data_IF_384977665950
#
_entry.id   IF_384977665950
#
_cell.length_a   1.000
_cell.length_b   1.000
_cell.length_c   1.000
_cell.angle_alpha   90.00
_cell.angle_beta   90.00
_cell.angle_gamma   90.00
#
_symmetry.space_group_name_H-M   'P 1'
#
loop_
_entity.id
_entity.type
_entity.pdbx_description
1 polymer ?
#
# COMPACT_ATOMS: atom_id res chain seq x y z
N UNK A 1 17.03 58.55 17.12
CA UNK A 1 17.25 57.70 16.24
C UNK A 1 17.21 56.87 16.07
N UNK A 2 16.24 56.01 15.76
CA UNK A 2 16.38 54.35 15.93
C UNK A 2 16.48 53.76 14.58
N UNK A 3 17.23 53.12 14.53
CA UNK A 3 17.91 51.69 13.66
C UNK A 3 17.29 50.90 14.10
N UNK A 4 15.89 50.77 12.84
CA UNK A 4 15.55 49.42 12.76
C UNK A 4 16.27 48.07 12.26
N UNK A 5 16.60 47.05 12.10
CA UNK A 5 17.37 45.94 12.01
C UNK A 5 15.81 45.20 11.46
N UNK A 6 15.76 45.29 9.98
CA UNK A 6 15.36 44.01 9.25
C UNK A 6 15.99 42.90 9.53
N UNK A 7 15.55 41.61 10.07
CA UNK A 7 16.00 40.40 9.35
C UNK A 7 15.64 40.02 8.05
N UNK A 8 16.23 39.63 7.91
CA UNK A 8 15.82 38.79 6.11
C UNK A 8 16.00 37.65 6.81
N UNK A 9 14.84 36.81 6.63
CA UNK A 9 14.52 35.50 6.80
C UNK A 9 14.44 34.85 5.10
N UNK A 10 15.69 34.43 4.84
CA UNK A 10 15.71 33.51 3.64
C UNK A 10 15.02 31.93 3.80
N UNK A 11 13.89 32.15 3.09
CA UNK A 11 13.14 31.02 2.89
C UNK A 11 13.98 29.85 1.72
N UNK A 12 14.72 28.86 2.03
CA UNK A 12 15.21 28.46 1.26
C UNK A 12 14.35 27.02 0.29
N UNK A 13 13.45 28.09 -0.82
CA UNK A 13 12.59 27.54 -1.66
C UNK A 13 13.24 26.41 -2.64
N UNK A 14 13.71 24.94 -1.80
CA UNK A 14 14.02 24.16 -2.80
C UNK A 14 13.04 23.77 -4.01
N UNK A 15 13.30 24.68 -5.03
CA UNK A 15 12.47 24.31 -6.30
C UNK A 15 13.20 22.92 -7.14
N UNK A 16 12.29 22.13 -7.14
CA UNK A 16 12.80 20.60 -7.51
C UNK A 16 12.21 21.05 -9.19
N UNK A 17 13.78 21.49 -9.88
CA UNK A 17 13.14 21.31 -10.95
C UNK A 17 12.76 19.98 -12.14
N UNK A 18 11.66 20.25 -12.76
CA UNK A 18 10.85 19.40 -13.15
C UNK A 18 11.55 18.33 -14.10
N UNK A 19 12.85 18.66 -14.37
CA UNK A 19 13.52 17.82 -15.10
C UNK A 19 14.38 16.93 -14.33
N UNK A 20 14.28 16.86 -13.28
CA UNK A 20 15.20 16.07 -12.11
C UNK A 20 14.42 14.82 -11.48
N UNK A 21 13.01 14.86 -11.17
CA UNK A 21 12.04 14.06 -10.63
C UNK A 21 11.70 13.21 -11.85
N UNK A 22 11.58 13.41 -13.35
CA UNK A 22 11.46 12.60 -13.88
C UNK A 22 12.53 11.53 -14.58
N UNK A 23 13.74 11.90 -14.53
CA UNK A 23 14.96 10.83 -14.34
C UNK A 23 14.70 9.98 -13.77
N UNK A 24 14.30 10.00 -12.18
CA UNK A 24 14.25 9.02 -11.16
C UNK A 24 12.41 7.99 -11.13
N UNK A 25 12.34 8.27 -11.86
CA UNK A 25 10.59 7.36 -11.99
C UNK A 25 10.14 8.15 -10.71
N UNK A 26 8.97 7.49 -10.84
CA UNK A 26 7.39 8.16 -9.87
C UNK A 26 8.09 7.83 -8.54
N UNK A 27 7.85 9.07 -7.71
CA UNK A 27 8.12 9.43 -6.29
C UNK A 27 9.42 9.17 -5.76
N UNK A 28 10.47 9.08 -6.58
CA UNK A 28 11.95 9.09 -7.05
C UNK A 28 12.25 7.82 -6.24
N UNK A 29 11.24 6.40 -7.17
CA UNK A 29 11.28 5.30 -6.56
C UNK A 29 12.37 4.43 -7.60
N UNK A 30 12.36 4.73 -8.83
CA UNK A 30 13.88 4.43 -9.68
C UNK A 30 14.99 4.78 -9.67
N UNK A 31 15.17 5.90 -8.26
CA UNK A 31 16.28 6.11 -7.79
C UNK A 31 17.42 5.93 -8.07
N UNK A 32 18.73 5.92 -7.53
CA UNK A 32 20.15 5.53 -7.31
C UNK A 32 19.70 4.53 -6.16
N UNK A 33 20.62 3.13 -5.86
CA UNK A 33 20.55 2.52 -5.26
C UNK A 33 22.01 1.61 -4.29
N UNK A 34 22.59 2.80 -4.84
CA UNK A 34 24.55 2.70 -4.34
C UNK A 34 24.28 1.95 -2.61
N UNK A 35 24.74 1.63 -1.74
CA UNK A 35 25.16 0.69 -0.74
C UNK A 35 23.94 0.37 -0.23
N UNK A 36 22.78 0.07 -0.68
CA UNK A 36 21.63 -0.26 -0.67
C UNK A 36 21.06 -2.02 -0.75
N UNK A 37 21.23 -2.87 0.36
CA UNK A 37 20.73 -4.21 -0.08
C UNK A 37 20.17 -4.21 -1.61
N UNK A 38 19.73 -5.14 -2.35
CA UNK A 38 19.43 -5.21 -2.86
C UNK A 38 18.06 -6.50 -2.94
N UNK A 39 16.79 -6.82 -3.99
CA UNK A 39 16.08 -7.95 -3.06
C UNK A 39 17.41 -9.31 -3.99
N UNK A 40 16.99 -10.40 -3.34
CA UNK A 40 17.69 -11.45 -3.68
C UNK A 40 16.59 -12.67 -4.11
N UNK A 41 16.78 -13.44 -4.91
CA UNK A 41 15.88 -14.33 -5.37
C UNK A 41 16.12 -15.97 -4.11
N UNK A 42 17.41 -16.08 -3.61
CA UNK A 42 17.75 -16.79 -3.46
C UNK A 42 17.48 -17.09 -1.75
N UNK A 43 17.14 -15.58 -1.13
CA UNK A 43 16.90 -15.07 0.14
C UNK A 43 15.57 -16.21 0.26
N UNK A 44 14.42 -15.86 0.49
CA UNK A 44 13.47 -16.62 0.34
C UNK A 44 12.70 -15.27 1.35
N UNK A 45 11.50 -16.09 2.02
CA UNK A 45 10.94 -15.19 3.33
C UNK A 45 10.75 -16.04 4.57
N UNK A 46 11.32 -15.41 6.08
CA UNK A 46 11.74 -16.01 7.35
C UNK A 46 10.86 -15.46 8.56
N UNK A 47 9.87 -16.04 8.81
CA UNK A 47 9.22 -15.21 9.62
C UNK A 47 9.50 -15.43 11.28
N UNK A 48 8.83 -14.99 12.16
CA UNK A 48 8.46 -13.66 12.13
C UNK A 48 9.12 -12.20 11.60
N UNK A 49 11.05 -12.72 11.55
CA UNK A 49 11.61 -11.65 10.85
C UNK A 49 11.18 -10.57 9.89
N UNK A 50 10.47 -11.33 9.21
CA UNK A 50 9.78 -10.59 7.58
C UNK A 50 9.12 -9.55 8.19
N UNK A 51 8.29 -9.56 9.21
CA UNK A 51 6.90 -8.65 9.63
C UNK A 51 7.93 -7.60 10.04
N UNK A 52 9.11 -7.32 10.04
CA UNK A 52 9.61 -6.34 10.73
C UNK A 52 10.85 -5.33 9.56
N UNK A 53 11.15 -4.36 10.01
CA UNK A 53 11.93 -3.74 9.01
C UNK A 53 13.24 -4.38 8.58
N UNK A 54 13.32 -3.89 7.56
CA UNK A 54 14.61 -4.20 6.70
C UNK A 54 15.25 -2.82 6.42
N UNK A 55 16.55 -2.54 7.05
CA UNK A 55 17.07 -1.07 7.38
C UNK A 55 17.89 -1.11 6.25
N UNK A 56 18.52 -2.27 5.67
CA UNK A 56 19.12 -2.83 4.52
C UNK A 56 18.91 -2.08 3.39
N UNK A 57 17.75 -2.28 3.31
CA UNK A 57 16.53 -1.30 1.97
C UNK A 57 16.89 -0.21 2.43
N UNK A 58 16.14 0.28 0.61
CA UNK A 58 16.18 1.65 0.62
C UNK A 58 15.01 2.28 0.86
N UNK A 59 13.56 1.48 0.37
CA UNK A 59 12.42 1.70 1.21
C UNK A 59 11.21 0.18 1.20
N UNK A 60 10.30 0.44 2.15
CA UNK A 60 9.08 -0.51 2.64
C UNK A 60 8.14 0.14 3.25
N UNK A 61 6.98 -1.07 2.83
CA UNK A 61 5.82 -0.15 3.35
C UNK A 61 5.39 -2.11 3.71
N UNK A 62 4.01 -1.08 4.53
CA UNK A 62 3.02 -2.10 5.70
C UNK A 62 1.91 -1.67 5.10
N UNK A 63 1.12 -2.37 4.35
CA UNK A 63 -0.28 -1.36 3.67
C UNK A 63 -1.32 -2.61 4.06
N UNK A 64 -2.35 -2.31 4.46
CA UNK A 64 -3.40 -2.92 4.77
C UNK A 64 -4.66 -2.37 4.13
N UNK A 65 -5.89 -3.06 3.19
CA UNK A 65 -6.65 -2.65 2.88
C UNK A 65 -7.93 -3.52 3.37
N UNK A 66 -9.20 -2.68 3.57
CA UNK A 66 -10.20 -3.46 3.98
C UNK A 66 -11.53 -3.19 3.13
N UNK A 67 -11.99 -4.01 3.13
CA UNK A 67 -13.44 -3.76 1.79
C UNK A 67 -14.79 -4.09 3.17
N UNK A 68 -15.66 -3.39 3.22
CA UNK A 68 -16.55 -3.24 4.79
C UNK A 68 -17.72 -3.18 4.24
N UNK A 69 -18.68 -3.69 5.45
CA UNK A 69 -20.15 -3.60 4.94
C UNK A 69 -20.79 -3.13 6.59
N UNK A 70 -21.27 -2.03 6.47
CA UNK A 70 -21.93 -1.26 7.66
C UNK A 70 -22.92 -2.30 8.33
N UNK A 71 -23.37 -2.00 9.46
CA UNK A 71 -25.14 -2.25 9.93
C UNK A 71 -25.96 -1.70 9.45
N UNK A 72 -25.72 -0.27 9.08
CA UNK A 72 -26.69 0.78 7.64
C UNK A 72 -26.89 -0.41 6.61
N UNK A 73 -26.11 -1.45 6.49
CA UNK A 73 -26.28 -2.09 4.92
C UNK A 73 -25.71 -1.09 4.06
N UNK A 74 -24.52 -0.36 3.75
CA UNK A 74 -23.88 0.51 3.08
C UNK A 74 -22.53 -0.19 2.82
N UNK A 75 -21.30 0.03 1.57
CA UNK A 75 -20.35 0.06 1.84
C UNK A 75 -19.43 0.50 1.97
N UNK A 76 -18.63 0.03 2.62
CA UNK A 76 -16.95 1.12 2.79
C UNK A 76 -15.26 0.54 2.60
N UNK A 77 -14.39 1.41 2.66
CA UNK A 77 -13.32 1.16 2.74
C UNK A 77 -11.95 1.38 3.69
N UNK A 78 -11.63 0.79 3.94
CA UNK A 78 -10.63 1.87 4.78
C UNK A 78 -9.23 1.56 3.99
N UNK A 79 -8.31 1.93 4.41
CA UNK A 79 -6.72 1.84 4.18
C UNK A 79 -6.11 2.73 5.50
N UNK A 80 -4.83 1.63 5.66
CA UNK A 80 -3.61 2.12 6.57
C UNK A 80 -2.36 1.45 5.99
N UNK A 81 -1.32 2.74 5.76
CA UNK A 81 -0.06 2.47 5.09
C UNK A 81 1.32 3.24 5.96
N UNK A 82 2.16 2.20 6.45
CA UNK A 82 3.07 3.29 6.73
C UNK A 82 4.41 2.80 5.90
N UNK A 83 4.77 3.51 5.46
CA UNK A 83 6.31 3.95 4.67
C UNK A 83 7.70 3.54 5.38
N UNK A 84 8.53 3.55 5.13
CA UNK A 84 9.89 3.73 5.55
C UNK A 84 10.66 4.22 4.57
N UNK A 85 11.32 5.02 4.36
CA UNK A 85 12.80 4.93 3.29
C UNK A 85 14.02 5.74 4.41
N UNK A 86 14.82 4.51 3.90
CA UNK A 86 16.17 4.73 4.54
C UNK A 86 17.17 6.50 3.14
N UNK A 87 16.97 7.15 4.24
CA UNK A 87 18.02 8.54 3.69
C UNK A 87 19.27 8.03 3.15
N UNK A 88 20.25 7.44 3.79
CA UNK A 88 21.11 7.13 3.59
C UNK A 88 21.67 5.53 3.47
N UNK A 89 22.02 5.02 2.92
CA UNK A 89 22.73 3.51 3.36
C UNK A 89 23.60 2.87 4.25
N UNK A 90 24.26 4.10 5.43
CA UNK A 90 24.79 4.12 6.33
C UNK A 90 24.13 3.77 7.40
N UNK A 91 24.80 2.58 8.20
CA UNK A 91 24.23 1.72 8.89
C UNK A 91 23.77 2.79 10.25
N UNK A 92 23.53 1.67 11.14
CA UNK A 92 21.97 2.49 12.26
C UNK A 92 22.42 3.63 13.10
N UNK A 93 23.03 4.57 12.81
CA UNK A 93 22.50 5.84 13.73
C UNK A 93 21.72 5.67 14.68
N UNK A 94 21.60 5.69 15.74
CA UNK A 94 20.30 6.10 16.73
C UNK A 94 19.57 7.59 16.92
N UNK A 95 18.43 7.98 17.34
CA UNK A 95 17.53 8.66 17.70
C UNK A 95 17.49 9.49 16.30
N UNK A 96 17.61 11.16 16.74
CA UNK A 96 17.27 12.00 15.26
C UNK A 96 18.13 11.28 13.97
N UNK A 97 19.67 11.37 14.41
CA UNK A 97 20.72 11.06 13.29
C UNK A 97 20.64 9.69 12.46
N UNK A 98 19.37 8.93 13.20
CA UNK A 98 19.05 7.59 12.07
C UNK A 98 18.59 8.51 10.84
N UNK A 99 19.05 7.77 9.77
CA UNK A 99 18.87 7.93 8.43
C UNK A 99 17.59 7.51 7.98
N UNK A 100 16.49 7.56 9.18
CA UNK A 100 14.78 6.95 8.81
C UNK A 100 14.31 7.65 8.54
N UNK A 101 13.21 7.61 7.37
CA UNK A 101 12.02 8.24 7.60
C UNK A 101 10.62 7.41 7.07
N UNK A 102 9.71 8.46 8.31
CA UNK A 102 8.26 7.47 7.78
C UNK A 102 7.36 8.77 7.78
N UNK A 103 6.51 8.19 6.88
CA UNK A 103 5.29 8.03 5.84
C UNK A 103 4.11 7.02 6.97
N UNK A 104 2.91 7.68 7.09
CA UNK A 104 1.91 7.05 7.21
C UNK A 104 0.63 7.72 6.41
N UNK A 105 -0.26 6.81 5.90
CA UNK A 105 -1.68 7.47 5.41
C UNK A 105 -2.71 6.45 5.72
N UNK A 106 -3.64 7.41 6.02
CA UNK A 106 -4.74 6.74 6.67
C UNK A 106 -6.65 7.17 5.78
N UNK A 107 -7.26 6.23 5.40
CA UNK A 107 -8.37 6.68 4.88
C UNK A 107 -9.72 5.45 4.75
N UNK A 108 -10.59 6.30 5.11
CA UNK A 108 -12.05 5.74 5.19
C UNK A 108 -12.62 6.25 4.08
N UNK A 109 -12.92 5.71 3.36
CA UNK A 109 -14.13 5.81 2.15
C UNK A 109 -15.81 4.93 2.22
N UNK A 110 -16.82 6.17 1.70
CA UNK A 110 -18.06 5.60 1.74
C UNK A 110 -18.45 6.30 0.41
N UNK A 111 -19.30 5.68 -0.19
CA UNK A 111 -20.45 5.72 -1.13
C UNK A 111 -20.42 7.36 -1.46
N UNK A 112 -20.51 8.06 -0.20
CA UNK A 112 -20.63 9.39 -0.63
C UNK A 112 -19.38 10.86 0.15
N UNK A 113 -18.66 9.59 0.86
CA UNK A 113 -17.14 10.38 1.15
C UNK A 113 -16.15 9.72 1.17
N UNK A 114 -14.86 10.47 0.61
CA UNK A 114 -13.45 9.85 1.07
C UNK A 114 -12.79 10.92 2.26
N UNK A 115 -12.23 10.41 3.42
CA UNK A 115 -11.83 11.02 4.30
C UNK A 115 -10.25 10.29 4.49
N UNK A 116 -9.70 10.73 4.26
CA UNK A 116 -7.79 10.63 4.33
C UNK A 116 -7.27 11.72 5.21
N UNK A 117 -5.49 11.00 5.81
CA UNK A 117 -4.65 11.91 6.59
C UNK A 117 -3.51 11.22 6.15
N UNK A 118 -2.48 12.20 6.58
CA UNK A 118 -0.93 11.99 6.07
C UNK A 118 -0.13 12.33 7.62
N UNK A 119 0.80 11.31 7.91
CA UNK A 119 1.92 11.92 8.63
C UNK A 119 2.88 11.74 8.48
N UNK A 120 3.98 12.32 8.91
CA UNK A 120 5.34 12.13 8.79
C UNK A 120 5.95 11.57 10.50
N UNK A 121 6.76 11.00 10.38
CA UNK A 121 8.18 10.50 11.45
C UNK A 121 9.73 10.48 11.02
N UNK A 122 10.64 10.73 11.62
CA UNK A 122 11.79 10.70 11.35
C UNK A 122 12.94 9.88 12.63
N UNK A 123 14.15 9.37 12.06
CA UNK A 123 15.06 8.48 12.83
C UNK A 123 14.22 7.71 13.86
N UNK A 124 15.19 7.23 14.87
CA UNK A 124 14.59 5.90 15.81
C UNK A 124 14.20 6.35 17.52
N UNK A 125 13.70 7.74 16.90
CA UNK A 125 13.05 8.05 18.18
C UNK A 125 11.91 7.65 19.23
N UNK A 126 11.07 6.86 18.40
CA UNK A 126 10.25 6.07 19.11
C UNK A 126 8.75 6.72 18.51
N UNK A 127 8.97 7.55 17.58
CA UNK A 127 7.71 8.49 16.83
C UNK A 127 7.26 7.70 16.02
N UNK A 128 7.56 6.67 15.54
CA UNK A 128 7.35 5.64 14.42
C UNK A 128 8.64 4.41 14.40
N UNK A 129 7.68 3.31 13.74
CA UNK A 129 8.66 2.70 13.80
C UNK A 129 7.92 0.76 13.52
N UNK A 130 8.67 -0.68 13.13
CA UNK A 130 8.07 -1.77 13.41
C UNK A 130 8.56 -2.59 14.15
N UNK A 131 8.06 -3.29 15.03
CA UNK A 131 8.94 -4.58 15.25
C UNK A 131 7.81 -5.60 15.05
N UNK A 132 9.02 -6.93 14.97
CA UNK A 132 8.71 -8.04 14.04
C UNK A 132 7.58 -9.18 15.22
N UNK A 133 8.17 -9.36 16.60
CA UNK A 133 6.96 -10.08 17.31
C UNK A 133 7.80 -9.47 18.78
N UNK A 134 6.61 -9.10 19.86
CA UNK A 134 5.07 -8.98 19.27
C UNK A 134 5.04 -7.84 17.87
N UNK A 135 4.28 -7.72 16.93
CA UNK A 135 3.96 -7.21 15.78
C UNK A 135 3.33 -5.95 16.25
N UNK A 136 4.04 -4.94 15.72
CA UNK A 136 4.04 -3.52 15.47
C UNK A 136 4.20 -2.91 14.40
N UNK A 137 3.22 -2.55 13.80
CA UNK A 137 3.69 -0.92 12.87
C UNK A 137 3.08 0.23 13.67
N UNK A 138 3.55 1.18 13.54
CA UNK A 138 2.97 2.46 14.51
C UNK A 138 3.82 3.85 13.55
N UNK A 139 2.92 5.13 13.83
CA UNK A 139 3.42 6.11 13.51
C UNK A 139 2.57 7.25 14.48
N UNK A 140 3.23 7.73 15.36
CA UNK A 140 2.09 8.81 17.05
C UNK A 140 1.49 7.37 17.65
N UNK A 141 -0.45 8.06 17.66
CA UNK A 141 -1.13 7.26 17.63
C UNK A 141 -1.97 6.47 16.40
N UNK A 142 -1.15 6.63 15.41
CA UNK A 142 -1.78 5.09 14.61
C UNK A 142 -0.92 3.90 14.69
N UNK A 143 -1.68 3.15 15.10
CA UNK A 143 -0.92 1.44 14.72
C UNK A 143 -1.86 0.57 14.26
N UNK A 144 -1.07 -0.50 13.53
CA UNK A 144 -1.48 -1.82 13.35
C UNK A 144 -0.49 -2.81 14.28
N UNK A 145 -1.15 -3.31 15.11
CA UNK A 145 -0.64 -4.17 15.71
C UNK A 145 -0.97 -5.89 16.22
N UNK A 146 -0.13 -6.39 16.80
CA UNK A 146 -0.73 -7.87 17.92
C UNK A 146 -1.34 -7.14 18.86
N UNK A 147 -2.60 -7.96 18.87
CA UNK A 147 -3.04 -7.26 20.88
C UNK A 147 -2.56 -8.38 21.90
N UNK A 148 -2.41 -8.04 23.16
CA UNK A 148 -1.99 -8.72 24.13
C UNK A 148 -1.82 -10.13 24.09
N UNK A 149 -0.92 -11.13 24.71
CA UNK A 149 -0.95 -12.31 23.91
C UNK A 149 -0.79 -13.16 22.54
N UNK A 150 -1.02 -11.90 21.57
CA UNK A 150 -0.40 -12.40 20.23
C UNK A 150 1.01 -12.28 19.97
N UNK A 151 1.75 -12.59 18.93
CA UNK A 151 2.76 -12.40 18.63
C UNK A 151 3.29 -11.88 17.13
N UNK A 152 2.40 -12.57 16.01
CA UNK A 152 2.82 -12.15 14.62
C UNK A 152 1.44 -11.17 13.90
N UNK A 153 1.31 -11.64 12.58
CA UNK A 153 0.28 -10.59 12.40
C UNK A 153 -1.41 -11.71 12.24
N UNK A 154 -1.19 -12.71 12.84
CA UNK A 154 -2.79 -13.49 12.72
C UNK A 154 -3.67 -13.16 13.26
N UNK A 155 -3.63 -11.98 14.28
CA UNK A 155 -4.88 -11.23 14.68
C UNK A 155 -3.86 -9.61 15.03
N UNK A 156 -4.64 -8.95 14.30
CA UNK A 156 -4.55 -7.32 14.58
C UNK A 156 -5.25 -6.36 14.75
N UNK A 157 -4.82 -5.43 15.50
CA UNK A 157 -5.69 -4.12 15.90
C UNK A 157 -5.51 -3.27 15.33
N UNK A 158 -6.17 -2.68 14.33
CA UNK A 158 -6.14 -1.72 13.44
C UNK A 158 -6.49 -0.26 14.15
N UNK A 159 -5.44 0.90 14.24
CA UNK A 159 -6.20 1.75 14.39
C UNK A 159 -5.93 3.30 13.56
N UNK A 160 -6.62 4.60 12.94
CA UNK A 160 -6.22 5.88 12.71
C UNK A 160 -7.33 6.63 13.01
N UNK A 161 -6.90 7.93 12.85
CA UNK A 161 -8.08 8.99 13.02
C UNK A 161 -7.14 10.34 12.15
N UNK A 162 -8.11 10.63 11.38
CA UNK A 162 -8.06 11.93 10.79
C UNK A 162 -8.71 13.09 11.41
N UNK A 163 -8.74 14.55 10.96
CA UNK A 163 -9.27 15.74 11.33
C UNK A 163 -10.77 15.34 11.75
N UNK A 164 -11.51 14.30 10.73
CA UNK A 164 -12.83 14.25 10.57
C UNK A 164 -13.20 12.57 10.37
N UNK A 165 -12.52 12.14 10.39
CA UNK A 165 -12.33 10.44 10.30
C UNK A 165 -11.98 9.28 11.30
N UNK A 166 -12.33 7.93 11.62
CA UNK A 166 -10.94 7.42 12.28
C UNK A 166 -11.88 6.10 12.10
N UNK A 167 -10.92 5.14 12.99
CA UNK A 167 -10.78 3.58 12.83
C UNK A 167 -10.10 3.03 13.54
N UNK A 168 -11.33 1.94 14.51
CA UNK A 168 -10.93 0.88 15.27
C UNK A 168 -11.79 0.08 15.00
N UNK A 169 -10.35 -0.88 13.76
CA UNK A 169 -10.72 -2.64 13.66
C UNK A 169 -9.73 -3.54 14.53
N UNK A 170 -10.44 -4.72 14.78
CA UNK A 170 -10.17 -5.95 14.84
C UNK A 170 -9.84 -6.78 13.66
N UNK A 171 -8.86 -7.26 12.96
CA UNK A 171 -8.68 -8.46 11.93
C UNK A 171 -7.71 -9.57 12.46
N UNK A 172 -8.61 -10.99 12.14
CA UNK A 172 -8.04 -12.29 12.24
C UNK A 172 -7.87 -12.94 11.11
N UNK A 173 -6.43 -14.02 10.46
CA UNK A 173 -6.55 -14.28 9.71
C UNK A 173 -6.99 -15.54 9.38
N UNK A 174 -7.97 -16.35 8.46
CA UNK A 174 -8.45 -17.62 8.19
C UNK A 174 -8.28 -18.21 7.08
N UNK A 175 -6.36 -17.97 6.87
CA UNK A 175 -6.12 -18.53 5.77
C UNK A 175 -4.34 -18.23 5.60
N UNK A 176 -3.24 -18.54 5.25
CA UNK A 176 -1.89 -18.80 4.98
C UNK A 176 -1.60 -17.33 4.20
N UNK A 177 -0.22 -17.09 5.21
CA UNK A 177 0.72 -16.27 4.14
C UNK A 177 0.61 -16.52 2.62
N UNK A 178 0.60 -15.39 1.95
CA UNK A 178 0.58 -15.81 0.03
C UNK A 178 2.09 -14.62 -0.13
N UNK A 179 3.29 -15.90 -0.91
CA UNK A 179 4.33 -15.37 -1.20
C UNK A 179 4.33 -14.41 -2.56
N UNK A 180 4.49 -13.54 -3.35
CA UNK A 180 4.34 -13.16 -4.50
C UNK A 180 5.51 -13.13 -5.22
N UNK A 181 5.32 -13.58 -7.13
CA UNK A 181 6.27 -14.05 -7.71
C UNK A 181 7.30 -15.35 -7.66
N UNK A 182 8.85 -15.39 -7.21
CA UNK A 182 9.09 -17.38 -7.16
C UNK A 182 9.68 -16.66 -5.79
N UNK A 183 8.75 -17.38 -4.99
CA UNK A 183 9.03 -17.65 -3.34
C UNK A 183 9.24 -16.18 -2.50
N UNK A 184 8.34 -15.40 -3.37
CA UNK A 184 8.46 -13.60 -2.59
C UNK A 184 9.41 -12.79 -3.50
N UNK A 185 10.10 -13.33 -4.09
CA UNK A 185 10.77 -12.47 -4.96
C UNK A 185 9.67 -11.99 -6.26
N UNK A 186 9.70 -10.85 -6.20
CA UNK A 186 8.36 -10.47 -6.85
C UNK A 186 9.29 -9.22 -8.31
N UNK A 187 9.06 -9.84 -9.38
CA UNK A 187 9.70 -8.50 -10.64
C UNK A 187 8.65 -7.71 -11.05
N UNK A 188 9.50 -6.21 -11.27
CA UNK A 188 8.35 -5.01 -11.20
C UNK A 188 8.79 -4.84 -12.88
N UNK A 189 9.87 -5.33 -13.60
CA UNK A 189 10.20 -4.61 -14.99
C UNK A 189 10.81 -5.67 -15.58
N UNK A 190 11.10 -5.33 -16.86
CA UNK A 190 11.55 -5.97 -18.15
C UNK A 190 13.44 -6.41 -17.73
N UNK A 191 13.68 -5.19 -17.00
CA UNK A 191 14.95 -4.84 -16.60
C UNK A 191 15.73 -5.36 -15.67
N UNK A 192 14.54 -5.86 -14.91
CA UNK A 192 14.68 -6.89 -13.49
C UNK A 192 14.58 -6.59 -12.20
N UNK A 193 14.20 -4.93 -12.11
CA UNK A 193 13.81 -4.28 -10.87
C UNK A 193 12.62 -5.80 -9.90
N UNK A 194 12.98 -5.95 -8.81
CA UNK A 194 12.36 -6.49 -8.15
C UNK A 194 11.98 -5.61 -6.44
N UNK A 195 11.16 -6.65 -5.81
CA UNK A 195 11.19 -6.15 -4.28
C UNK A 195 10.73 -8.14 -3.48
N UNK A 196 10.81 -7.85 -2.97
CA UNK A 196 10.46 -8.86 -1.22
C UNK A 196 9.09 -8.54 -1.42
N UNK A 197 8.25 -9.28 -2.05
CA UNK A 197 6.82 -9.44 -1.13
C UNK A 197 5.57 -10.27 -1.22
N UNK A 198 5.00 -10.30 0.23
CA UNK A 198 3.72 -11.39 0.25
C UNK A 198 2.64 -10.23 0.91
N UNK A 199 1.84 -11.17 0.96
CA UNK A 199 0.37 -10.59 1.41
C UNK A 199 -0.03 -11.58 2.57
N UNK A 200 -0.95 -10.78 3.19
CA UNK A 200 -1.93 -11.76 4.40
C UNK A 200 -3.56 -11.69 3.67
N UNK A 201 -3.84 -12.23 2.51
CA UNK A 201 -5.06 -11.69 2.14
C UNK A 201 -6.26 -12.40 2.67
N UNK A 202 -6.28 -13.28 3.74
CA UNK A 202 -6.94 -13.97 4.44
C UNK A 202 -7.69 -12.96 5.51
N UNK A 203 -7.55 -11.98 5.94
CA UNK A 203 -8.47 -11.37 7.12
C UNK A 203 -9.99 -11.06 7.15
N UNK A 204 -11.01 -11.94 8.06
CA UNK A 204 -11.67 -11.52 8.65
C UNK A 204 -11.60 -10.37 9.18
N UNK A 205 -12.58 -9.29 9.16
CA UNK A 205 -12.34 -8.11 9.69
C UNK A 205 -13.40 -7.20 10.11
N UNK A 206 -13.64 -6.86 11.62
CA UNK A 206 -14.86 -5.83 12.36
C UNK A 206 -14.19 -4.77 12.94
N UNK A 207 -15.07 -3.85 13.56
CA UNK A 207 -14.76 -3.11 14.30
C UNK A 207 -16.04 -1.64 14.19
N UNK A 208 -15.57 -0.61 14.15
CA UNK A 208 -16.37 1.09 14.07
C UNK A 208 -15.66 1.69 13.06
N UNK A 209 -16.07 2.10 12.21
CA UNK A 209 -15.89 3.65 11.65
C UNK A 209 -16.70 5.10 12.18
N UNK A 210 -16.00 5.90 12.62
CA UNK A 210 -16.10 6.94 12.76
C UNK A 210 -16.17 7.90 11.99
N UNK A 211 -17.14 8.38 11.26
CA UNK A 211 -17.30 9.43 9.79
C UNK A 211 -18.18 10.87 10.36
N UNK A 212 -17.75 11.78 9.72
CA UNK A 212 -19.12 12.51 9.70
C UNK A 212 -20.27 12.70 9.99
N UNK A 213 -20.82 11.39 9.71
CA UNK A 213 -22.51 10.85 9.57
C UNK A 213 -22.76 10.39 11.03
N UNK A 214 -21.54 9.81 11.89
CA UNK A 214 -21.54 8.92 12.90
C UNK A 214 -20.76 7.86 13.33
N UNK A 215 -20.90 7.09 13.96
CA UNK A 215 -19.98 5.81 14.16
C UNK A 215 -20.97 4.73 13.49
N UNK A 216 -20.24 4.04 12.51
CA UNK A 216 -21.15 3.02 12.57
C UNK A 216 -19.80 1.63 12.57
N UNK A 217 -20.85 0.83 13.30
CA UNK A 217 -20.43 -0.74 13.34
C UNK A 217 -19.88 -1.58 11.89
N UNK A 218 -18.87 -1.98 11.78
CA UNK A 218 -18.54 -2.76 10.57
C UNK A 218 -18.06 -4.34 10.61
N UNK A 219 -18.24 -4.91 9.38
CA UNK A 219 -17.13 -6.37 9.05
C UNK A 219 -17.13 -6.63 8.03
N UNK A 220 -15.86 -7.15 7.74
CA UNK A 220 -15.64 -7.54 6.16
C UNK A 220 -14.59 -8.11 5.93
N UNK A 221 -13.68 -7.94 4.68
CA UNK A 221 -12.57 -8.74 4.50
C UNK A 221 -11.37 -8.01 4.38
N UNK A 222 -10.05 -8.14 4.69
CA UNK A 222 -9.01 -7.35 5.01
C UNK A 222 -7.98 -7.98 3.90
N UNK A 223 -6.82 -7.45 3.33
CA UNK A 223 -5.81 -7.24 2.59
C UNK A 223 -4.79 -6.73 3.27
N UNK A 224 -3.71 -7.26 3.29
CA UNK A 224 -1.99 -6.86 3.74
C UNK A 224 -1.30 -7.07 2.64
N UNK A 225 -0.30 -6.11 2.41
CA UNK A 225 0.41 -6.03 1.44
C UNK A 225 1.75 -5.78 2.67
N UNK A 226 3.23 -6.60 2.39
CA UNK A 226 4.33 -6.24 3.06
C UNK A 226 5.23 -6.80 2.00
N UNK A 227 6.16 -5.12 1.69
CA UNK A 227 7.13 -5.60 0.51
C UNK A 227 8.10 -4.30 0.53
N UNK A 228 9.70 -4.76 0.32
CA UNK A 228 10.73 -4.09 0.69
C UNK A 228 11.67 -4.20 -0.67
N UNK A 229 12.20 -3.22 -0.80
CA UNK A 229 12.95 -3.28 -1.85
C UNK A 229 14.19 -2.13 -1.91
N UNK A 230 15.27 -2.05 -2.78
CA UNK A 230 16.20 -0.65 -2.83
C UNK A 230 15.63 0.24 -4.24
N UNK A 231 15.23 -0.70 -5.23
CA UNK A 231 14.88 -0.01 -6.28
C UNK A 231 13.67 -1.09 -6.93
N UNK A 232 12.08 -0.62 -6.76
CA UNK A 232 11.17 -1.27 -6.88
C UNK A 232 10.34 -0.92 -8.62
N UNK A 233 11.15 -0.13 -8.96
CA UNK A 233 11.35 0.92 -10.36
C UNK A 233 12.01 1.26 -10.65
N UNK A 234 12.11 0.74 -12.42
CA UNK A 234 12.75 1.82 -12.93
C UNK A 234 12.52 2.92 -13.49
N UNK A 235 13.45 3.53 -13.72
CA UNK A 235 13.49 4.98 -14.22
C UNK A 235 12.62 5.43 -15.01
N UNK A 236 12.35 4.64 -16.20
CA UNK A 236 10.91 5.49 -17.50
C UNK A 236 9.42 4.65 -16.76
N UNK A 237 9.53 4.55 -15.66
CA UNK A 237 8.21 3.89 -14.68
C UNK A 237 7.32 5.21 -14.02
N UNK A 238 6.54 5.33 -13.90
CA UNK A 238 5.69 6.58 -14.05
C UNK A 238 4.69 6.63 -13.10
N UNK A 239 4.22 5.36 -12.51
CA UNK A 239 3.22 4.90 -11.78
C UNK A 239 3.01 3.44 -12.30
N UNK A 240 1.58 2.83 -11.07
CA UNK A 240 1.39 1.69 -10.89
C UNK A 240 0.11 1.70 -11.04
N UNK A 241 -0.52 0.61 -11.26
CA UNK A 241 -2.00 0.44 -10.77
C UNK A 241 -2.08 -0.61 -9.91
N UNK A 242 -2.79 -1.38 -9.26
CA UNK A 242 -2.57 -2.27 -8.30
C UNK A 242 -4.05 -2.56 -7.52
N UNK A 243 -4.09 -3.92 -7.62
CA UNK A 243 -5.66 -4.08 -7.59
C UNK A 243 -5.57 -5.36 -6.80
N UNK A 244 -6.46 -5.53 -5.55
CA UNK A 244 -6.64 -6.90 -4.91
C UNK A 244 -8.23 -7.21 -4.48
N UNK A 245 -8.35 -8.33 -4.97
CA UNK A 245 -9.76 -9.04 -5.35
C UNK A 245 -10.22 -10.25 -4.07
N UNK A 246 -11.18 -9.79 -3.68
CA UNK A 246 -11.66 -11.09 -2.80
C UNK A 246 -13.07 -11.58 -3.85
N UNK A 247 -12.76 -12.90 -4.47
CA UNK A 247 -14.01 -13.29 -4.97
C UNK A 247 -14.57 -14.26 -4.21
N UNK A 248 -16.10 -14.09 -4.44
CA UNK A 248 -17.42 -14.89 -3.82
C UNK A 248 -17.41 -16.73 -4.02
N UNK A 249 -16.52 -17.09 -4.87
CA UNK A 249 -15.60 -18.38 -4.80
C UNK A 249 -14.40 -19.05 -4.22
N UNK A 250 -14.29 -17.99 -3.51
CA UNK A 250 -12.96 -17.72 -2.29
C UNK A 250 -11.53 -17.60 -2.72
N UNK A 251 -11.70 -17.64 -4.47
CA UNK A 251 -10.03 -17.33 -4.59
C UNK A 251 -10.03 -15.70 -4.59
N UNK A 252 -8.62 -15.82 -4.62
CA UNK A 252 -8.39 -13.99 -4.34
C UNK A 252 -7.26 -13.78 -5.92
N UNK A 253 -7.43 -12.36 -5.88
CA UNK A 253 -6.12 -12.34 -7.53
C UNK A 253 -5.68 -10.81 -6.95
N UNK A 254 -4.42 -10.90 -6.75
CA UNK A 254 -3.29 -9.47 -7.22
C UNK A 254 -2.64 -9.43 -8.54
N UNK A 255 -3.10 -8.52 -8.61
CA UNK A 255 -2.93 -7.53 -10.15
C UNK A 255 -2.60 -6.44 -10.05
N UNK A 256 -1.59 -6.48 -10.77
CA UNK A 256 -0.77 -4.85 -10.84
C UNK A 256 0.02 -4.40 -12.11
N UNK A 257 -0.42 -3.75 -13.00
CA UNK A 257 0.60 -2.73 -14.02
C UNK A 257 1.35 -1.23 -13.85
N UNK A 258 2.71 -1.90 -13.51
CA UNK A 258 3.42 -0.95 -13.30
C UNK A 258 3.66 0.10 -14.83
N UNK A 259 3.36 1.21 -15.13
CA UNK A 259 3.09 1.93 -16.33
C UNK A 259 4.69 2.78 -16.73
N UNK A 260 4.75 2.62 -17.69
CA UNK A 260 6.23 3.15 -18.38
C UNK A 260 6.15 3.59 -19.80
N UNK A 261 7.12 2.97 -20.51
CA UNK A 261 6.99 3.31 -22.11
C UNK A 261 6.42 2.29 -22.88
N UNK A 262 6.70 0.73 -22.10
CA UNK A 262 5.96 -0.66 -22.16
C UNK A 262 5.72 -0.46 -20.84
N UNK A 263 4.16 -0.67 -20.69
CA UNK A 263 3.62 -1.55 -19.54
C UNK A 263 3.79 -2.88 -18.75
N UNK A 264 4.66 -3.10 -17.83
CA UNK A 264 4.84 -4.33 -17.54
C UNK A 264 3.42 -5.33 -16.15
N UNK A 265 3.20 -6.35 -16.43
CA UNK A 265 1.84 -6.63 -15.70
C UNK A 265 2.32 -7.62 -14.92
N UNK A 266 2.06 -8.15 -13.70
CA UNK A 266 2.59 -9.35 -13.26
C UNK A 266 1.40 -9.89 -11.88
N UNK A 267 0.95 -11.01 -11.59
CA UNK A 267 0.07 -10.86 -10.53
C UNK A 267 0.03 -11.92 -10.04
N UNK A 268 -0.75 -12.30 -9.30
CA UNK A 268 -0.90 -14.17 -8.21
C UNK A 268 -2.53 -14.99 -7.75
N UNK A 269 -2.67 -15.18 -8.29
CA UNK A 269 -4.28 -15.57 -8.27
C UNK A 269 -4.30 -16.73 -7.05
N UNK A 270 -4.56 -16.96 -6.31
CA UNK A 270 -4.73 -17.45 -5.09
C UNK A 270 -5.60 -18.12 -4.56
N UNK A 271 -5.89 -19.58 -4.60
CA UNK A 271 -7.13 -20.49 -4.25
C UNK A 271 -7.38 -20.27 -3.42
N UNK A 272 -8.96 -20.58 -2.47
CA UNK A 272 -9.00 -20.54 -1.30
C UNK A 272 -8.17 -21.67 -0.14
N UNK A 273 -7.58 -21.91 -0.32
CA UNK A 273 -6.17 -22.66 0.52
C UNK A 273 -4.89 -22.36 0.76
N UNK A 274 -4.97 -21.33 0.26
CA UNK A 274 -3.17 -20.34 0.05
C UNK A 274 -2.54 -20.81 -1.37
N UNK A 275 -2.73 -22.00 -2.08
CA UNK A 275 -2.52 -22.03 -2.90
C UNK A 275 -2.12 -21.00 -4.12
N UNK A 276 -0.93 -20.31 -4.59
CA UNK A 276 -0.47 -19.23 -5.69
C UNK A 276 -0.35 -19.70 -7.14
N UNK A 277 -0.57 -19.30 -7.95
CA UNK A 277 -0.68 -19.11 -9.26
C UNK A 277 -0.05 -18.05 -9.50
N UNK A 278 1.20 -17.81 -9.83
CA UNK A 278 2.10 -16.58 -10.22
C UNK A 278 1.62 -16.18 -12.23
N UNK A 279 1.27 -15.06 -12.09
CA UNK A 279 0.52 -14.24 -13.44
C UNK A 279 1.46 -13.65 -13.80
N UNK A 280 1.71 -13.51 -14.90
CA UNK A 280 2.75 -13.21 -15.83
C UNK A 280 2.18 -11.75 -16.75
N UNK A 281 2.57 -11.34 -17.88
CA UNK A 281 2.42 -10.71 -18.75
C UNK A 281 1.00 -10.64 -19.96
N UNK A 282 1.00 -12.19 -20.30
CA UNK A 282 0.56 -12.74 -20.97
C UNK A 282 -0.31 -13.30 -20.57
N UNK A 283 -0.69 -13.36 -18.97
CA UNK A 283 -1.83 -14.34 -18.50
C UNK A 283 -2.88 -13.21 -18.02
N UNK A 284 -2.69 -12.52 -18.00
CA UNK A 284 -3.52 -10.84 -17.51
C UNK A 284 -3.28 -9.71 -18.24
N UNK A 285 -5.07 -9.58 -17.94
CA UNK A 285 -5.25 -8.30 -18.98
C UNK A 285 -5.76 -7.47 -17.94
N UNK A 286 -5.54 -5.69 -17.94
CA UNK A 286 -6.42 -5.03 -17.17
C UNK A 286 -6.21 -3.50 -17.87
N UNK A 287 -7.79 -3.52 -18.53
CA UNK A 287 -8.28 -2.20 -19.81
C UNK A 287 -8.59 -0.98 -18.53
N UNK A 288 -7.87 0.10 -18.32
CA UNK A 288 -8.67 1.17 -17.77
C UNK A 288 -9.81 1.53 -18.36
N UNK A 289 -10.53 1.80 -17.80
CA UNK A 289 -12.22 3.15 -18.08
C UNK A 289 -11.27 4.17 -18.85
N UNK A 290 -12.44 4.83 -19.33
CA UNK A 290 -12.27 6.06 -20.22
C UNK A 290 -11.85 7.08 -18.91
N UNK A 291 -10.66 8.42 -19.41
CA UNK A 291 -11.01 8.82 -18.09
C UNK A 291 -9.23 9.60 -17.70
N UNK A 292 -8.72 10.67 -17.03
CA UNK A 292 -7.41 11.01 -16.48
C UNK A 292 -7.46 9.99 -14.88
N UNK A 293 -8.53 9.62 -14.56
CA UNK A 293 -8.14 8.65 -13.32
C UNK A 293 -9.72 7.67 -13.50
N UNK A 294 -9.45 6.88 -14.29
CA UNK A 294 -10.25 6.07 -14.45
C UNK A 294 -10.43 4.63 -13.17
N UNK A 295 -11.82 4.77 -12.88
CA UNK A 295 -12.66 4.17 -11.69
C UNK A 295 -13.09 3.04 -11.96
N UNK A 296 -13.38 2.33 -13.10
CA UNK A 296 -13.56 1.38 -13.89
C UNK A 296 -13.00 0.62 -14.43
N UNK A 297 -12.56 -0.77 -14.31
CA UNK A 297 -11.69 -1.42 -15.16
C UNK A 297 -12.34 -2.55 -14.96
N UNK A 298 -11.47 -3.36 -16.49
CA UNK A 298 -12.15 -4.67 -16.62
C UNK A 298 -10.86 -5.98 -16.87
N UNK A 299 -10.87 -6.76 -15.79
CA UNK A 299 -10.16 -7.70 -15.31
C UNK A 299 -10.09 -8.63 -15.67
N UNK A 300 -9.43 -9.40 -16.59
CA UNK A 300 -9.07 -10.73 -16.69
C UNK A 300 -7.95 -11.81 -16.99
N UNK A 301 -8.18 -12.83 -16.75
CA UNK A 301 -7.10 -14.01 -16.58
C UNK A 301 -8.26 -15.18 -17.39
N UNK A 302 -7.96 -15.25 -18.65
CA UNK A 302 -8.07 -16.03 -19.04
C UNK A 302 -8.33 -17.49 -18.89
N UNK A 303 -6.97 -18.06 -18.61
CA UNK A 303 -6.61 -19.40 -18.56
C UNK A 303 -7.30 -19.59 -16.70
N UNK A 304 -8.11 -18.90 -16.05
CA UNK A 304 -8.60 -19.29 -14.89
C UNK A 304 -10.14 -18.56 -15.06
N UNK A 305 -10.82 -18.16 -16.61
CA UNK A 305 -11.96 -18.23 -16.82
C UNK A 305 -12.16 -16.85 -15.59
N UNK A 306 -11.29 -16.13 -15.81
CA UNK A 306 -12.09 -14.60 -14.73
C UNK A 306 -12.20 -13.53 -15.82
N UNK A 307 -12.93 -12.99 -16.12
CA UNK A 307 -13.63 -11.89 -16.79
C UNK A 307 -14.70 -10.99 -15.88
N UNK A 308 -13.65 -9.99 -15.58
CA UNK A 308 -14.73 -9.08 -14.86
C UNK A 308 -14.75 -7.78 -14.53
N UNK A 309 -15.57 -7.06 -14.65
CA UNK A 309 -15.77 -5.41 -14.19
C UNK A 309 -15.34 -5.20 -13.05
N UNK A 310 -14.82 -4.31 -12.65
CA UNK A 310 -14.52 -3.61 -11.04
C UNK A 310 -15.04 -2.26 -11.56
N UNK A 311 -15.63 -1.30 -10.17
CA UNK A 311 -16.27 -0.48 -10.44
C UNK A 311 -15.89 0.14 -8.84
N UNK A 312 -15.54 1.84 -8.68
CA UNK A 312 -15.10 2.25 -7.67
C UNK A 312 -16.17 2.35 -6.68
N UNK A 313 -16.80 2.07 -5.66
CA UNK A 313 -17.87 2.51 -4.54
C UNK A 313 -18.18 4.02 -4.29
N UNK A 314 -16.66 4.38 -4.53
CA UNK A 314 -16.59 6.23 -4.79
C UNK A 314 -15.57 6.57 -5.44
N UNK A 315 -16.18 7.11 -6.82
CA UNK A 315 -15.22 7.79 -7.64
C UNK A 315 -14.37 8.59 -7.10
N UNK A 316 -14.38 9.55 -6.43
CA UNK A 316 -14.02 10.33 -5.94
C UNK A 316 -12.47 10.28 -4.43
N UNK A 317 -12.00 9.30 -4.29
CA UNK A 317 -11.21 9.13 -3.51
C UNK A 317 -9.83 9.11 -3.68
N UNK A 318 -9.84 9.93 -4.27
CA UNK A 318 -8.29 10.89 -4.60
C UNK A 318 -7.50 11.30 -3.17
N UNK A 319 -6.50 10.94 -3.38
CA UNK A 319 -5.89 10.90 -1.81
C UNK A 319 -4.97 12.39 -2.08
N UNK A 320 -5.37 13.34 -2.06
CA UNK A 320 -4.44 14.69 -2.03
C UNK A 320 -3.00 14.96 -1.03
N UNK A 321 -2.49 13.94 -0.68
CA UNK A 321 -1.35 13.72 -0.06
C UNK A 321 0.04 14.13 -0.43
N UNK A 322 1.24 14.17 0.44
CA UNK A 322 2.82 14.82 -0.74
C UNK A 322 3.30 13.91 -1.77
N UNK A 323 2.78 12.67 -1.93
CA UNK A 323 2.54 11.99 -2.78
C UNK A 323 1.14 11.73 -3.40
N UNK A 324 0.28 12.40 -4.34
CA UNK A 324 -0.48 12.06 -4.48
C UNK A 324 -1.23 11.09 -5.37
N UNK A 325 -2.29 10.45 -4.90
CA UNK A 325 -2.82 8.99 -5.67
C UNK A 325 -4.24 8.71 -5.04
N UNK A 326 -5.13 8.02 -6.37
CA UNK A 326 -6.41 7.42 -6.07
C UNK A 326 -6.23 5.99 -5.70
N UNK A 327 -7.05 5.85 -4.38
CA UNK A 327 -7.57 4.43 -3.50
C UNK A 327 -8.18 4.65 -2.71
N UNK A 328 -9.07 3.58 -3.35
CA UNK A 328 -10.76 3.10 -2.54
C UNK A 328 -11.17 1.43 -3.08
N UNK A 329 -12.39 0.96 -2.07
CA UNK A 329 -12.73 0.10 -2.47
C UNK A 329 -13.71 -0.24 -3.70
N UNK A 330 -13.83 -1.23 -4.14
CA UNK A 330 -14.14 -1.70 -5.43
C UNK A 330 -15.23 -2.58 -5.38
N UNK A 331 -16.32 -2.97 -6.30
CA UNK A 331 -17.60 -3.82 -6.25
C UNK A 331 -16.96 -4.46 -7.69
N UNK A 332 -17.24 -5.82 -7.36
CA UNK A 332 -16.76 -6.78 -8.41
C UNK A 332 -18.18 -7.68 -9.56
N UNK A 333 -18.15 -7.83 -11.01
CA UNK A 333 -19.47 -7.88 -11.15
C UNK A 333 -18.84 -8.53 -12.45
N UNK A 334 -19.00 -9.96 -13.11
CA UNK A 334 -18.85 -11.06 -14.33
C UNK A 334 -19.02 -12.29 -14.54
N UNK A 335 -17.61 -12.79 -14.43
CA UNK A 335 -17.78 -14.25 -14.16
C UNK A 335 -17.47 -14.93 -13.16
N UNK A 336 -17.24 -13.87 -12.25
CA UNK A 336 -17.41 -13.92 -10.46
C UNK A 336 -17.66 -12.53 -10.11
N UNK A 337 -18.64 -12.43 -8.82
CA UNK A 337 -19.03 -11.63 -7.89
C UNK A 337 -17.44 -11.27 -6.91
N UNK A 338 -17.72 -9.94 -5.93
CA UNK A 338 -17.04 -10.13 -5.34
C UNK A 338 -17.16 -8.63 -5.06
N UNK A 339 -15.64 -8.15 -4.21
CA UNK A 339 -14.72 -7.33 -3.60
C UNK A 339 -13.68 -6.82 -3.40
N UNK A 340 -13.05 -5.63 -3.75
CA UNK A 340 -11.57 -5.57 -3.90
C UNK A 340 -11.44 -3.91 -3.55
N UNK A 341 -10.11 -3.77 -3.75
CA UNK A 341 -9.68 -2.47 -3.13
C UNK A 341 -8.40 -1.94 -4.78
N UNK A 342 -8.66 -0.96 -5.48
CA UNK A 342 -7.52 -0.34 -6.06
C UNK A 342 -6.43 0.93 -6.03
N UNK A 343 -5.63 0.39 -6.03
CA UNK A 343 -4.50 1.88 -6.25
C UNK A 343 -4.57 2.12 -7.13
N UNK A 344 -4.29 3.39 -7.55
CA UNK A 344 -3.67 4.11 -9.19
C UNK A 344 -2.44 5.57 -8.79
N UNK A 345 -1.70 5.29 -9.09
CA UNK A 345 -0.47 6.21 -8.98
C UNK A 345 0.14 6.89 -9.74
N UNK A 346 0.67 8.23 -10.01
CA UNK A 346 1.34 8.85 -11.09
C UNK A 346 0.39 9.13 -12.06
N UNK A 347 -0.95 9.15 -11.91
CA UNK A 347 -1.97 9.97 -12.67
C UNK A 347 -2.22 11.72 -12.52
N UNK A 348 -2.46 12.57 -13.53
CA UNK A 348 -2.40 13.74 -12.88
C UNK A 348 -3.41 13.69 -11.84
N UNK A 349 -3.00 14.44 -11.06
CA UNK A 349 -4.62 14.99 -9.85
C UNK A 349 -5.58 16.12 -10.31
N UNK A 350 -7.08 15.05 -10.31
CA UNK A 350 -7.93 15.24 -10.63
C UNK A 350 -8.17 17.41 -9.61
#
# INVERSE_FOLDING_TARGET
MNARRAGLVAALLLAALPGAAQERGFAGLGGDNAGYALPDRARGLTFPRDHGAHEDFRIEWWYLTANLRGEDGRDYGVQWTLFRSALAPEGPLQGWAAPQAWMAHAAASSPDGHHFAERFGRGSIGQAGVTAAPFAAWIDDWQMAAPEGAAGIDRLRVTARGGDFGYDLSATATGPLVAHGQNGFSVKSTSGQASHYYSQPFYDIEGTLALPGGAVKVTGQAWLDREWSSQPLDRTQRGWDWIALHLDDGRKLMAAQVRGDAPFLFGSLIAPDGTVQPLHQDDLMLDAGRGSSPTRWQVRVPDAGIDVTIDAVNPDSGMATSVPYWEGPVTVEGSSRGRGYLEMTGYPAR
#
